data_IF_125092946174
#
_entry.id   IF_125092946174
#
_cell.length_a   1.000
_cell.length_b   1.000
_cell.length_c   1.000
_cell.angle_alpha   90.00
_cell.angle_beta   90.00
_cell.angle_gamma   90.00
#
_symmetry.space_group_name_H-M   'P 1'
#
loop_
_entity.id
_entity.type
_entity.pdbx_description
1 polymer ?
#
# COMPACT_ATOMS: atom_id res chain seq x y z
N UNK A 1 48.97 18.55 -43.42
CA UNK A 1 48.96 18.17 -41.76
C UNK A 1 48.10 16.46 -42.69
N UNK A 2 48.78 15.70 -42.46
CA UNK A 2 48.79 14.18 -43.14
C UNK A 2 47.31 14.09 -42.27
N UNK A 3 46.37 13.48 -42.25
CA UNK A 3 45.50 12.89 -41.34
C UNK A 3 45.40 11.44 -41.30
N UNK A 4 45.47 11.26 -40.29
CA UNK A 4 45.46 9.79 -39.63
C UNK A 4 44.77 8.97 -40.09
N UNK A 5 44.72 8.25 -40.61
CA UNK A 5 43.99 6.97 -41.32
C UNK A 5 43.35 6.00 -39.53
N UNK A 6 42.45 6.15 -39.42
CA UNK A 6 41.45 5.34 -38.01
C UNK A 6 40.83 4.48 -38.33
N UNK A 7 40.73 4.10 -39.60
CA UNK A 7 40.12 2.98 -39.92
C UNK A 7 40.30 1.82 -39.52
N UNK A 8 41.25 1.47 -39.42
CA UNK A 8 42.31 0.31 -38.70
C UNK A 8 41.66 0.34 -37.32
N UNK A 9 41.91 1.04 -36.22
CA UNK A 9 41.61 1.12 -34.91
C UNK A 9 39.80 1.30 -34.67
N UNK A 10 39.44 1.62 -36.02
CA UNK A 10 37.86 0.98 -35.85
C UNK A 10 37.05 -0.43 -36.09
N UNK A 11 38.17 -1.25 -36.89
CA UNK A 11 37.78 -2.60 -36.76
C UNK A 11 38.28 -2.94 -35.67
N UNK A 12 39.13 -2.80 -35.46
CA UNK A 12 39.48 -3.21 -34.34
C UNK A 12 38.74 -3.29 -33.17
N UNK A 13 38.54 -1.97 -32.91
CA UNK A 13 37.12 -1.62 -31.57
C UNK A 13 35.50 -2.60 -31.84
N UNK A 14 35.59 -2.83 -33.56
CA UNK A 14 34.57 -3.25 -33.35
C UNK A 14 35.08 -4.72 -33.38
N UNK A 15 35.84 -5.65 -33.41
CA UNK A 15 35.87 -7.22 -33.12
C UNK A 15 36.53 -6.91 -31.50
N UNK A 16 36.59 -5.96 -30.87
CA UNK A 16 36.87 -6.36 -29.48
C UNK A 16 35.66 -6.09 -29.17
N UNK A 17 34.82 -5.29 -29.58
CA UNK A 17 33.40 -5.20 -28.70
C UNK A 17 32.56 -6.32 -28.98
N UNK A 18 32.69 -7.38 -30.17
CA UNK A 18 32.10 -8.24 -30.58
C UNK A 18 32.14 -9.38 -29.56
N UNK A 19 34.08 -9.76 -29.63
CA UNK A 19 34.03 -10.65 -28.33
C UNK A 19 33.73 -10.30 -26.94
N UNK A 20 33.72 -9.01 -26.58
CA UNK A 20 33.15 -8.87 -25.34
C UNK A 20 31.81 -9.16 -25.24
N UNK A 21 31.12 -8.74 -26.17
CA UNK A 21 29.56 -9.22 -26.28
C UNK A 21 29.46 -10.80 -25.91
N UNK A 22 30.22 -11.85 -26.56
CA UNK A 22 29.89 -12.80 -26.60
C UNK A 22 30.47 -13.62 -24.78
N UNK A 23 31.52 -13.21 -24.14
CA UNK A 23 32.06 -13.07 -23.28
C UNK A 23 30.88 -12.82 -21.78
N UNK A 24 30.17 -11.25 -22.15
CA UNK A 24 29.15 -11.63 -21.27
C UNK A 24 27.95 -11.57 -21.59
N UNK A 25 27.45 -12.25 -22.53
CA UNK A 25 26.25 -12.47 -22.68
C UNK A 25 25.65 -13.51 -21.81
N UNK A 26 26.81 -14.95 -21.40
CA UNK A 26 25.84 -15.56 -20.22
C UNK A 26 26.12 -15.36 -18.50
N UNK A 27 26.69 -13.99 -18.55
CA UNK A 27 26.70 -13.25 -17.31
C UNK A 27 25.11 -12.19 -17.30
N UNK A 28 25.11 -11.54 -18.35
CA UNK A 28 23.85 -10.89 -18.37
C UNK A 28 22.80 -11.40 -18.87
N UNK A 29 22.48 -12.81 -19.27
CA UNK A 29 21.64 -13.44 -19.55
C UNK A 29 21.34 -14.34 -18.25
N UNK A 30 21.93 -15.12 -17.71
CA UNK A 30 22.23 -16.15 -16.17
C UNK A 30 22.03 -15.47 -15.21
N UNK A 31 23.27 -14.59 -14.81
CA UNK A 31 23.79 -13.60 -13.65
C UNK A 31 22.60 -12.94 -12.60
N UNK A 32 22.19 -12.11 -14.01
CA UNK A 32 21.40 -10.87 -13.72
C UNK A 32 19.97 -11.33 -13.22
N UNK A 33 19.68 -12.43 -14.31
CA UNK A 33 18.21 -12.78 -14.17
C UNK A 33 18.21 -13.47 -12.87
N UNK A 34 18.92 -14.15 -12.21
CA UNK A 34 18.76 -15.01 -11.16
C UNK A 34 19.52 -14.30 -9.93
N UNK A 35 20.24 -13.11 -9.99
CA UNK A 35 20.60 -12.58 -9.35
C UNK A 35 18.84 -11.08 -8.95
N UNK A 36 18.25 -10.97 -9.79
CA UNK A 36 17.59 -10.52 -9.68
C UNK A 36 16.30 -11.10 -9.29
N UNK A 37 15.89 -12.19 -9.29
CA UNK A 37 14.92 -13.45 -8.80
C UNK A 37 14.65 -12.99 -7.49
N UNK A 38 15.84 -13.20 -6.92
CA UNK A 38 15.75 -12.42 -5.14
C UNK A 38 15.22 -10.85 -4.80
N UNK A 39 15.24 -10.05 -5.80
CA UNK A 39 15.32 -8.65 -5.71
C UNK A 39 13.94 -8.42 -5.49
N UNK A 40 13.51 -7.35 -4.66
CA UNK A 40 12.43 -6.34 -4.06
C UNK A 40 12.25 -5.74 -5.65
N UNK A 41 10.50 -5.74 -5.40
CA UNK A 41 10.27 -4.79 -6.68
C UNK A 41 11.23 -3.56 -6.96
N UNK A 42 11.63 -2.61 -5.95
CA UNK A 42 11.86 -1.56 -5.33
C UNK A 42 13.76 -1.60 -5.60
N UNK A 43 14.38 -2.88 -5.37
CA UNK A 43 15.42 -2.56 -5.79
C UNK A 43 15.93 -3.19 -7.36
N UNK A 44 14.70 -3.90 -7.78
CA UNK A 44 14.94 -4.15 -9.07
C UNK A 44 14.37 -2.55 -10.35
N UNK A 45 13.57 -1.75 -10.06
CA UNK A 45 13.63 -0.66 -10.44
C UNK A 45 14.90 0.35 -10.25
N UNK A 46 15.59 -0.03 -9.09
CA UNK A 46 16.67 1.23 -8.88
C UNK A 46 17.86 0.73 -9.68
N UNK A 47 18.07 -0.94 -10.03
CA UNK A 47 18.84 -1.81 -11.07
C UNK A 47 19.07 -1.35 -11.95
N UNK A 48 17.85 -1.27 -12.94
CA UNK A 48 16.92 -0.17 -14.27
C UNK A 48 17.62 0.91 -14.26
N UNK A 49 17.96 2.16 -13.22
CA UNK A 49 18.64 3.35 -13.14
C UNK A 49 16.81 4.05 -13.21
N UNK A 50 16.25 3.51 -12.76
CA UNK A 50 14.43 4.01 -12.61
C UNK A 50 14.69 5.22 -10.99
N UNK A 51 14.16 6.02 -11.28
CA UNK A 51 13.80 6.98 -10.02
C UNK A 51 12.94 6.24 -9.16
N UNK A 52 13.15 5.73 -7.65
CA UNK A 52 12.21 4.59 -7.19
C UNK A 52 11.25 5.58 -6.64
N UNK A 53 11.35 7.02 -6.53
CA UNK A 53 10.87 7.71 -5.86
C UNK A 53 9.29 8.53 -6.47
N UNK A 54 9.84 8.45 -8.07
CA UNK A 54 8.97 8.47 -9.60
C UNK A 54 8.20 7.98 -9.67
N UNK A 55 8.56 6.22 -9.66
CA UNK A 55 8.04 5.26 -9.92
C UNK A 55 6.40 5.09 -9.74
N UNK A 56 5.25 4.60 -10.35
CA UNK A 56 4.26 4.52 -10.06
C UNK A 56 3.98 2.95 -8.71
N UNK A 57 4.56 2.36 -8.48
CA UNK A 57 4.84 1.08 -7.42
C UNK A 57 5.28 1.77 -6.25
N UNK A 58 5.89 3.25 -6.31
CA UNK A 58 6.17 3.60 -4.97
C UNK A 58 4.93 3.84 -4.64
N UNK A 59 3.76 4.73 -5.52
CA UNK A 59 2.41 5.31 -4.74
C UNK A 59 2.19 3.79 -4.09
N UNK A 60 1.87 2.95 -4.56
CA UNK A 60 1.10 1.67 -3.92
C UNK A 60 1.88 1.52 -2.93
N UNK A 61 3.13 1.22 -2.68
CA UNK A 61 4.05 0.94 -1.53
C UNK A 61 3.29 1.87 0.15
N UNK A 62 3.31 3.14 -0.82
CA UNK A 62 2.85 4.26 0.61
C UNK A 62 1.66 4.60 0.84
N UNK A 63 1.02 3.78 -0.26
CA UNK A 63 -0.56 3.42 -0.20
C UNK A 63 -1.04 2.48 1.10
N UNK A 64 0.01 1.17 0.81
CA UNK A 64 -0.61 -0.41 1.68
C UNK A 64 0.45 0.59 2.98
N UNK A 65 1.14 1.23 3.39
CA UNK A 65 1.83 1.57 4.56
C UNK A 65 0.29 2.58 5.44
N UNK A 66 0.35 3.66 4.45
CA UNK A 66 -1.26 4.35 5.05
C UNK A 66 -2.27 3.65 5.34
N UNK A 67 -3.05 1.82 4.53
CA UNK A 67 -4.10 1.20 5.21
C UNK A 67 -3.67 0.31 6.09
N UNK A 68 -2.25 0.36 6.33
CA UNK A 68 -1.65 -0.85 8.35
C UNK A 68 -1.69 0.58 9.25
N UNK A 69 -1.89 1.90 8.73
CA UNK A 69 -2.24 2.80 9.71
C UNK A 69 -3.22 3.24 10.07
N UNK A 70 -4.38 2.85 9.07
CA UNK A 70 -5.30 3.15 9.27
C UNK A 70 -6.46 1.39 10.49
N UNK A 71 -6.00 0.52 10.01
CA UNK A 71 -6.25 -0.63 10.70
C UNK A 71 -5.24 -0.81 12.14
N UNK A 72 -4.21 -0.72 12.10
CA UNK A 72 -4.28 -0.18 13.69
C UNK A 72 -4.88 0.73 14.52
N UNK A 73 -4.72 1.62 13.94
CA UNK A 73 -5.95 3.05 14.72
C UNK A 73 -6.98 2.57 14.83
N UNK A 74 -7.81 1.83 14.41
CA UNK A 74 -8.99 1.14 14.34
C UNK A 74 -8.85 0.05 15.61
N UNK A 75 -8.24 -0.76 14.88
CA UNK A 75 -7.44 -2.17 16.88
C UNK A 75 -7.40 -1.16 17.89
N UNK A 76 -6.98 -0.07 17.68
CA UNK A 76 -6.55 0.65 19.28
C UNK A 76 -7.52 1.87 19.90
N UNK A 77 -8.42 1.60 19.04
CA UNK A 77 -9.63 2.67 19.72
C UNK A 77 -10.57 1.80 20.46
N UNK A 78 -11.14 1.48 21.75
CA UNK A 78 -12.18 0.83 21.90
C UNK A 78 -13.16 1.42 21.34
N UNK A 79 -14.19 0.90 20.71
CA UNK A 79 -14.86 0.99 19.93
C UNK A 79 -16.04 1.80 21.17
N UNK A 80 -16.23 3.49 21.33
CA UNK A 80 -16.93 3.43 22.26
C UNK A 80 -18.48 3.67 21.78
N UNK A 81 -19.12 3.24 22.45
CA UNK A 81 -20.75 2.91 21.83
C UNK A 81 -20.96 4.24 21.36
N UNK A 82 -21.16 4.64 19.97
CA UNK A 82 -21.78 5.85 19.72
C UNK A 82 -22.93 6.05 19.67
N UNK A 83 -23.83 4.99 20.25
CA UNK A 83 -25.09 5.46 20.98
C UNK A 83 -25.16 4.64 22.44
N UNK A 84 -25.21 5.89 22.97
CA UNK A 84 -25.58 5.77 24.59
C UNK A 84 -27.13 5.76 24.94
N UNK A 85 -27.44 4.81 25.44
CA UNK A 85 -28.67 5.00 25.67
C UNK A 85 -29.60 6.02 26.69
N UNK A 86 -30.75 6.77 25.72
CA UNK A 86 -31.44 7.38 27.08
C UNK A 86 -31.55 7.26 27.71
N UNK A 87 -31.33 6.93 29.32
CA UNK A 87 -31.79 6.27 30.50
C UNK A 87 -33.01 7.30 30.82
N UNK A 88 -33.64 8.44 30.44
CA UNK A 88 -34.46 8.92 30.61
C UNK A 88 -35.80 8.58 30.16
N UNK A 89 -35.63 8.45 28.52
CA UNK A 89 -35.88 7.49 27.67
C UNK A 89 -36.63 6.45 27.91
N UNK A 90 -35.72 5.81 27.93
CA UNK A 90 -36.05 3.86 28.94
C UNK A 90 -37.14 4.19 30.17
N UNK A 91 -36.83 4.96 31.29
CA UNK A 91 -37.64 5.30 31.97
C UNK A 91 -39.20 5.55 32.03
N UNK A 92 -38.84 6.25 30.58
CA UNK A 92 -40.48 6.87 30.41
C UNK A 92 -41.10 5.76 29.63
N UNK A 93 -40.70 4.67 28.99
CA UNK A 93 -41.31 3.78 28.55
C UNK A 93 -41.26 2.45 29.28
N UNK A 94 -40.93 2.11 30.53
CA UNK A 94 -40.93 1.59 31.78
C UNK A 94 -41.89 2.17 32.64
N UNK A 95 -42.51 2.95 32.98
CA UNK A 95 -43.14 3.91 33.57
C UNK A 95 -44.30 3.65 33.09
N UNK A 96 -44.84 4.37 31.51
CA UNK A 96 -45.86 4.00 30.77
C UNK A 96 -46.22 2.06 30.58
N UNK A 97 -45.43 1.68 29.96
CA UNK A 97 -45.74 0.26 29.84
C UNK A 97 -46.13 -0.31 31.34
N UNK A 98 -45.81 -0.12 32.03
CA UNK A 98 -46.17 -0.42 33.87
C UNK A 98 -47.75 0.28 34.64
N UNK A 99 -48.27 1.32 33.71
CA UNK A 99 -49.22 2.22 34.24
C UNK A 99 -50.30 1.79 33.16
N UNK A 100 -50.34 0.84 31.92
CA UNK A 100 -51.32 0.62 31.17
C UNK A 100 -51.85 -0.45 31.42
N UNK A 101 -52.18 -1.14 32.23
CA UNK A 101 -54.13 -1.48 32.23
C UNK A 101 -55.41 -0.54 33.17
N UNK A 102 -54.48 0.13 34.09
CA UNK A 102 -55.45 -0.10 35.39
C UNK A 102 -56.10 1.96 35.14
N UNK A 103 -55.08 3.14 34.47
CA UNK A 103 -55.91 3.89 34.62
C UNK A 103 -56.49 4.44 33.54
N UNK A 104 -56.51 3.62 32.21
CA UNK A 104 -57.54 3.62 31.23
C UNK A 104 -58.79 3.42 31.65
N UNK A 105 -58.65 2.39 32.61
CA UNK A 105 -60.34 1.48 33.54
C UNK A 105 -60.54 2.45 34.10
N UNK A 106 -60.25 3.65 35.11
CA UNK A 106 -60.74 3.92 35.86
C UNK A 106 -61.17 5.70 36.30
N UNK A 107 -60.42 6.29 35.53
CA UNK A 107 -60.76 7.64 34.85
C UNK A 107 -60.01 8.63 35.89
N UNK A 108 -59.31 8.06 36.71
CA UNK A 108 -58.98 8.93 37.87
C UNK A 108 -57.38 9.83 37.46
N UNK A 109 -57.61 11.22 37.67
CA UNK A 109 -56.19 12.07 37.46
C UNK A 109 -55.50 12.04 38.81
N UNK A 110 -54.22 11.30 39.17
CA UNK A 110 -53.75 11.28 39.90
C UNK A 110 -53.00 12.81 40.15
N UNK A 111 -53.49 13.83 41.14
CA UNK A 111 -52.49 15.13 41.30
C UNK A 111 -51.43 15.38 41.31
#
# INVERSE_FOLDING_TARGET
MEMTDLTPLGDQLEGDIDELEEVLEPLLSQTLSTATQKMTVMDKAKLHGVNAKEHSVFKELTRVKQYFAKIKNLETVPEKPTMTLDKQAAARFIKHGLVSPMERMLGIKTH
#
